data_IF_184019077840
#
_entry.id   IF_184019077840
#
_cell.length_a   1.000
_cell.length_b   1.000
_cell.length_c   1.000
_cell.angle_alpha   90.00
_cell.angle_beta   90.00
_cell.angle_gamma   90.00
#
_symmetry.space_group_name_H-M   'P 1'
#
loop_
_entity.id
_entity.type
_entity.pdbx_description
1 polymer ?
#
# COMPACT_ATOMS: atom_id res chain seq x y z
N UNK A 1 66.77 -58.61 16.15
CA UNK A 1 66.48 -57.53 16.96
C UNK A 1 66.78 -56.39 16.05
N UNK A 2 65.56 -55.51 16.37
CA UNK A 2 65.45 -53.99 15.93
C UNK A 2 63.45 -53.43 15.66
N UNK A 3 63.19 -53.48 16.53
CA UNK A 3 61.63 -52.79 16.91
C UNK A 3 61.31 -51.50 16.07
N UNK A 4 60.98 -51.38 15.37
CA UNK A 4 60.38 -50.20 14.74
C UNK A 4 58.90 -49.66 15.69
N UNK A 5 58.77 -48.66 16.36
CA UNK A 5 57.89 -47.91 17.17
C UNK A 5 56.48 -47.72 16.08
N UNK A 6 56.15 -47.97 16.41
CA UNK A 6 54.59 -47.43 15.25
C UNK A 6 53.51 -46.59 16.72
N UNK A 7 53.61 -45.62 16.29
CA UNK A 7 53.05 -44.24 17.03
C UNK A 7 51.41 -43.82 16.11
N UNK A 8 50.38 -44.70 17.35
CA UNK A 8 49.32 -44.66 16.58
C UNK A 8 48.23 -42.95 17.29
N UNK A 9 48.64 -42.37 15.94
CA UNK A 9 47.57 -41.41 16.60
C UNK A 9 46.45 -41.14 16.00
N UNK A 10 45.37 -41.03 17.49
CA UNK A 10 44.21 -41.15 17.25
C UNK A 10 43.71 -39.98 17.09
N UNK A 11 43.32 -39.15 15.97
CA UNK A 11 42.43 -38.37 15.13
C UNK A 11 40.64 -38.28 15.62
N UNK A 12 40.95 -37.34 16.60
CA UNK A 12 39.45 -37.66 17.62
C UNK A 12 39.29 -36.11 16.44
N UNK A 13 37.82 -36.23 15.79
CA UNK A 13 36.88 -35.33 14.90
C UNK A 13 35.77 -34.81 15.99
N UNK A 14 36.71 -33.55 16.06
CA UNK A 14 35.19 -33.47 16.95
C UNK A 14 34.43 -32.45 15.63
N UNK A 15 33.19 -33.10 15.95
CA UNK A 15 31.87 -32.95 15.31
C UNK A 15 31.57 -31.46 15.43
N UNK A 16 31.57 -30.35 14.97
CA UNK A 16 30.96 -29.11 15.45
C UNK A 16 29.75 -29.18 14.57
N UNK A 17 28.90 -29.26 15.52
CA UNK A 17 27.57 -29.11 15.31
C UNK A 17 26.81 -27.73 15.00
N UNK A 18 27.84 -27.02 13.92
CA UNK A 18 26.69 -25.34 14.24
C UNK A 18 24.90 -25.59 14.47
N UNK A 19 24.92 -24.43 14.63
CA UNK A 19 23.47 -24.55 14.95
C UNK A 19 22.64 -24.66 13.99
N UNK A 20 21.53 -25.13 13.58
CA UNK A 20 20.80 -25.66 12.30
C UNK A 20 19.73 -24.54 12.60
N UNK A 21 20.17 -22.94 11.26
CA UNK A 21 18.95 -22.37 11.88
C UNK A 21 17.02 -22.83 11.59
N UNK A 22 16.70 -22.93 12.00
CA UNK A 22 15.74 -24.01 11.75
C UNK A 22 14.65 -22.92 10.93
N UNK A 23 14.56 -23.25 9.99
CA UNK A 23 13.82 -22.20 8.93
C UNK A 23 12.59 -22.26 9.51
N UNK A 24 11.88 -21.50 10.84
CA UNK A 24 10.59 -21.53 11.45
C UNK A 24 10.17 -20.27 10.09
N UNK A 25 9.05 -20.62 9.95
CA UNK A 25 7.86 -19.69 8.91
C UNK A 25 8.06 -18.39 9.85
N UNK A 26 7.93 -17.54 9.09
CA UNK A 26 7.81 -16.13 10.23
C UNK A 26 6.40 -16.12 10.76
N UNK A 27 6.32 -15.34 11.43
CA UNK A 27 4.86 -14.96 12.61
C UNK A 27 4.07 -14.33 11.56
N UNK A 28 4.39 -13.67 11.06
CA UNK A 28 3.31 -12.57 10.10
C UNK A 28 4.48 -12.19 9.35
N UNK A 29 4.09 -11.08 8.28
CA UNK A 29 4.96 -9.95 7.54
C UNK A 29 4.08 -9.07 8.06
N UNK A 30 5.23 -7.88 8.31
CA UNK A 30 4.90 -6.25 8.67
C UNK A 30 5.20 -5.22 7.22
N UNK A 31 4.08 -4.39 6.85
CA UNK A 31 4.22 -3.53 5.77
C UNK A 31 4.40 -2.31 6.42
N UNK A 32 5.94 -1.41 6.66
CA UNK A 32 5.76 -0.36 7.14
C UNK A 32 5.48 0.33 5.81
N UNK A 33 4.53 1.27 5.98
CA UNK A 33 3.86 2.35 5.38
C UNK A 33 3.98 3.52 5.83
N UNK A 34 4.98 4.62 4.72
CA UNK A 34 5.44 6.23 5.30
C UNK A 34 4.88 6.87 3.98
N UNK A 35 3.57 7.72 5.02
CA UNK A 35 2.77 8.50 3.78
C UNK A 35 3.02 10.31 3.66
N UNK A 36 2.89 11.07 3.07
CA UNK A 36 2.75 12.84 3.30
C UNK A 36 4.46 12.76 3.29
N UNK A 37 5.24 12.01 2.68
CA UNK A 37 6.45 12.97 2.41
C UNK A 37 6.66 13.31 0.89
N UNK A 38 7.63 13.56 0.34
CA UNK A 38 9.13 13.46 0.97
C UNK A 38 8.87 14.29 1.85
N UNK A 39 9.70 14.86 2.81
CA UNK A 39 9.94 16.03 3.77
C UNK A 39 11.30 15.90 4.19
N UNK A 40 11.70 16.77 4.84
CA UNK A 40 13.10 16.67 5.53
C UNK A 40 13.22 15.43 6.96
N UNK A 41 12.12 15.48 7.56
CA UNK A 41 11.57 14.64 8.31
C UNK A 41 12.02 13.15 8.35
N UNK A 42 11.75 12.69 6.20
CA UNK A 42 11.82 11.26 5.99
C UNK A 42 13.50 11.23 6.01
N UNK A 43 14.41 11.87 6.08
CA UNK A 43 15.56 11.46 6.00
C UNK A 43 16.22 10.70 7.15
N UNK A 44 15.79 11.06 8.93
CA UNK A 44 16.14 10.59 9.47
C UNK A 44 15.04 8.98 9.88
N UNK A 45 14.21 9.42 9.46
CA UNK A 45 12.64 7.95 9.17
C UNK A 45 14.01 6.66 8.41
N UNK A 46 13.95 7.24 7.31
CA UNK A 46 15.24 6.45 6.20
C UNK A 46 16.11 5.52 6.82
N UNK A 47 17.26 6.74 7.80
CA UNK A 47 18.44 5.83 8.30
C UNK A 47 17.98 4.71 9.45
N UNK A 48 17.07 4.90 9.92
CA UNK A 48 16.53 4.18 11.21
C UNK A 48 15.96 2.87 10.41
N UNK A 49 15.33 2.92 9.41
CA UNK A 49 14.80 1.63 8.89
C UNK A 49 16.12 1.19 8.03
N UNK A 50 17.44 1.77 7.60
CA UNK A 50 18.15 1.47 6.94
C UNK A 50 19.54 0.58 8.06
N UNK A 51 19.69 1.08 9.48
CA UNK A 51 19.96 0.86 10.61
C UNK A 51 19.27 -0.43 11.66
N UNK A 52 18.31 -0.46 10.77
CA UNK A 52 17.13 -1.51 11.11
C UNK A 52 17.03 -2.64 10.68
N UNK A 53 17.84 -2.47 9.26
CA UNK A 53 18.14 -3.72 8.45
C UNK A 53 16.50 -4.08 7.62
N UNK A 54 15.80 -3.14 7.42
CA UNK A 54 14.26 -3.14 6.58
C UNK A 54 14.20 -2.62 5.42
N UNK A 55 13.48 -2.77 4.83
CA UNK A 55 12.50 -1.36 3.96
C UNK A 55 11.34 -1.80 4.17
N UNK A 56 10.70 -0.48 3.75
CA UNK A 56 9.18 0.31 3.74
C UNK A 56 8.98 1.02 2.66
N UNK A 57 7.33 1.09 2.55
CA UNK A 57 7.00 1.65 1.16
C UNK A 57 6.50 3.37 1.25
N UNK A 58 7.14 4.05 1.11
CA UNK A 58 6.46 5.52 1.07
C UNK A 58 5.76 5.81 -0.01
N UNK A 59 4.23 6.40 0.26
CA UNK A 59 3.49 7.30 -0.21
C UNK A 59 3.80 8.76 -0.69
N UNK A 60 4.07 9.27 -1.48
CA UNK A 60 4.65 10.63 -1.65
C UNK A 60 3.87 11.62 -2.33
N UNK A 61 3.93 12.65 -2.08
CA UNK A 61 3.00 13.82 -2.68
C UNK A 61 4.44 14.46 -3.00
N UNK A 62 4.02 15.24 -4.47
CA UNK A 62 5.28 15.88 -4.95
C UNK A 62 5.65 17.28 -4.98
N UNK A 63 4.48 17.81 -4.16
CA UNK A 63 4.01 19.42 -4.09
C UNK A 63 5.26 19.68 -3.40
N UNK A 64 5.60 18.80 -1.90
CA UNK A 64 6.71 19.16 -1.15
C UNK A 64 7.93 19.37 -1.72
N UNK A 65 8.25 18.88 -2.86
CA UNK A 65 9.43 19.31 -3.58
C UNK A 65 9.31 20.77 -4.42
N UNK A 66 8.07 21.27 -4.75
CA UNK A 66 7.86 22.51 -5.29
C UNK A 66 7.72 23.55 -4.08
N UNK A 67 8.20 23.35 -2.89
CA UNK A 67 7.71 23.93 -1.53
C UNK A 67 6.92 24.79 -1.28
N UNK A 68 5.44 24.09 -1.42
CA UNK A 68 4.09 24.68 -1.09
C UNK A 68 3.16 23.51 -0.18
N UNK A 69 3.87 22.80 0.38
CA UNK A 69 3.24 21.67 0.97
C UNK A 69 3.35 21.59 2.98
N UNK A 70 3.65 23.27 3.77
CA UNK A 70 3.34 23.54 4.27
C UNK A 70 4.07 22.24 5.24
N UNK A 71 5.18 22.07 5.22
CA UNK A 71 6.24 21.32 5.87
C UNK A 71 7.85 22.30 5.96
N UNK A 72 8.72 21.14 6.86
CA UNK A 72 9.80 21.53 6.69
C UNK A 72 10.60 20.72 5.33
N UNK A 73 10.97 21.29 4.12
CA UNK A 73 11.01 20.13 2.96
C UNK A 73 12.01 20.78 2.14
N UNK A 74 13.02 21.88 2.44
CA UNK A 74 13.87 22.37 1.70
C UNK A 74 14.88 21.38 1.24
N UNK A 75 14.60 19.81 2.08
CA UNK A 75 15.32 18.75 1.43
C UNK A 75 14.62 17.71 0.87
N UNK A 76 13.45 18.15 0.49
CA UNK A 76 12.53 17.11 0.11
C UNK A 76 13.36 16.21 -1.39
N UNK A 77 13.83 16.90 -1.65
CA UNK A 77 14.87 16.12 -2.74
C UNK A 77 15.75 15.06 -2.72
N UNK A 78 16.32 15.26 -1.74
CA UNK A 78 17.22 14.88 -0.64
C UNK A 78 17.17 13.45 -0.32
N UNK A 79 15.86 13.82 0.67
CA UNK A 79 14.70 12.44 0.98
C UNK A 79 14.33 11.19 -0.01
N UNK A 80 13.66 12.63 -1.20
CA UNK A 80 13.59 11.09 -2.28
C UNK A 80 14.51 10.43 -2.67
N UNK A 81 15.26 10.98 -3.43
CA UNK A 81 16.91 10.01 -3.25
C UNK A 81 17.61 9.54 -2.72
N UNK A 82 17.54 9.46 -1.60
CA UNK A 82 17.56 8.88 0.27
C UNK A 82 16.98 7.79 0.09
N UNK A 83 15.48 7.75 0.02
CA UNK A 83 14.36 6.66 -0.36
C UNK A 83 14.51 5.31 -1.04
N UNK A 84 14.73 5.91 -2.32
CA UNK A 84 15.72 5.54 -3.48
C UNK A 84 16.41 4.87 -3.77
N UNK A 85 18.23 5.37 -3.40
CA UNK A 85 18.86 5.03 -3.07
C UNK A 85 19.07 3.90 -2.22
N UNK A 86 18.72 3.99 -0.86
CA UNK A 86 18.42 2.90 0.03
C UNK A 86 17.68 1.77 -0.21
N UNK A 87 16.76 1.75 -1.28
CA UNK A 87 15.67 0.68 -2.03
C UNK A 87 14.55 0.53 -1.13
N UNK A 88 13.95 1.11 -0.26
CA UNK A 88 12.71 1.59 -0.35
C UNK A 88 11.94 2.18 -1.63
N UNK A 89 10.52 1.56 -1.33
CA UNK A 89 9.85 1.71 -2.38
C UNK A 89 8.72 3.33 -2.49
N UNK A 90 8.99 3.70 -3.38
CA UNK A 90 8.17 5.26 -3.67
C UNK A 90 6.78 4.94 -4.60
N UNK A 91 6.00 4.68 -3.69
CA UNK A 91 4.47 4.53 -4.51
C UNK A 91 3.98 6.35 -4.28
N UNK A 92 2.73 6.19 -5.09
CA UNK A 92 1.29 7.34 -5.38
C UNK A 92 0.61 7.63 -4.14
N UNK A 93 0.75 8.97 -3.97
CA UNK A 93 -0.29 9.37 -3.11
C UNK A 93 -0.70 10.64 -3.27
N UNK A 94 -0.79 10.68 -4.68
CA UNK A 94 -1.35 12.31 -5.34
C UNK A 94 -0.25 13.25 -5.32
N UNK A 95 -0.47 14.14 -6.23
CA UNK A 95 -0.09 15.50 -6.14
C UNK A 95 0.79 16.46 -4.91
N UNK A 96 -0.91 16.41 -4.38
CA UNK A 96 -0.58 18.00 -3.20
C UNK A 96 -2.05 17.47 -2.37
N UNK A 97 -1.91 16.02 -1.84
CA UNK A 97 -3.15 15.21 -0.97
C UNK A 97 -4.37 15.92 -1.15
N UNK A 98 -5.20 16.18 -2.20
CA UNK A 98 -6.69 16.53 -2.16
C UNK A 98 -6.52 18.00 -2.06
N UNK A 99 -5.52 18.73 -1.68
CA UNK A 99 -5.82 20.21 -1.06
C UNK A 99 -6.12 21.15 -2.26
N UNK A 100 -6.21 20.72 -3.13
CA UNK A 100 -6.67 21.67 -4.29
C UNK A 100 -8.36 21.93 -3.82
N UNK A 101 -8.82 21.03 -3.25
CA UNK A 101 -10.33 20.44 -2.87
C UNK A 101 -10.82 21.02 -1.68
N UNK A 102 -9.65 21.70 -0.68
CA UNK A 102 -9.57 22.08 0.12
C UNK A 102 -9.86 23.76 0.51
N UNK A 103 -9.76 24.60 -0.99
CA UNK A 103 -9.81 25.63 -0.94
C UNK A 103 -10.35 26.52 -2.40
N UNK A 104 -10.92 27.26 -2.10
CA UNK A 104 -11.46 28.26 -3.46
C UNK A 104 -10.44 28.05 -4.44
N UNK A 105 -9.49 28.70 -4.55
CA UNK A 105 -8.68 28.41 -5.92
C UNK A 105 -6.80 27.96 -5.22
N UNK A 106 -6.47 26.74 -5.80
CA UNK A 106 -5.06 26.13 -5.50
C UNK A 106 -4.44 27.18 -6.00
N UNK A 107 -2.88 27.09 -4.58
CA UNK A 107 -1.97 27.90 -4.87
C UNK A 107 -1.15 27.58 -4.23
N UNK A 108 0.22 28.79 -4.18
CA UNK A 108 1.87 28.17 -3.36
C UNK A 108 1.29 28.51 -1.45
N UNK A 109 0.41 28.99 -0.52
CA UNK A 109 -0.62 28.97 0.14
C UNK A 109 -1.55 27.70 0.58
N UNK A 110 -1.99 27.48 -0.08
CA UNK A 110 -2.87 25.79 0.09
C UNK A 110 -2.99 25.04 0.98
N UNK A 111 -1.83 24.78 1.38
CA UNK A 111 -1.43 23.61 2.46
C UNK A 111 -1.43 24.83 3.28
N UNK A 112 -1.12 25.56 3.85
CA UNK A 112 -0.94 26.47 5.26
C UNK A 112 -2.72 26.75 5.39
N UNK A 113 -3.60 27.05 4.41
CA UNK A 113 -4.49 27.61 4.43
C UNK A 113 -5.71 26.59 4.85
N UNK A 114 -5.38 25.69 4.36
CA UNK A 114 -5.73 24.39 4.64
C UNK A 114 -5.89 23.83 6.04
N UNK A 115 -4.73 23.61 6.35
CA UNK A 115 -3.74 23.51 7.74
C UNK A 115 -4.93 24.49 8.95
N UNK A 116 -4.74 25.35 8.41
CA UNK A 116 -5.52 26.90 9.49
C UNK A 116 -6.80 26.58 9.61
N UNK A 117 -7.54 26.15 8.66
CA UNK A 117 -9.44 25.74 8.84
C UNK A 117 -9.24 23.82 9.20
N UNK A 118 -8.29 23.18 9.65
CA UNK A 118 -8.34 21.84 9.54
C UNK A 118 -9.69 20.96 8.67
N UNK A 119 -9.49 21.44 7.54
CA UNK A 119 -10.89 20.85 6.47
C UNK A 119 -10.37 20.39 6.10
N UNK A 120 -9.27 19.36 5.74
CA UNK A 120 -8.77 18.24 4.94
C UNK A 120 -9.26 17.00 4.49
N UNK A 121 -10.57 17.00 5.29
CA UNK A 121 -11.26 15.66 5.47
C UNK A 121 -13.27 16.29 4.92
N UNK A 122 -12.93 17.07 4.81
CA UNK A 122 -14.53 17.94 3.98
C UNK A 122 -14.35 18.14 3.10
N UNK A 123 -14.69 17.56 1.92
CA UNK A 123 -15.20 17.69 0.42
C UNK A 123 -13.33 17.02 -0.06
N UNK A 124 -13.04 16.51 0.13
CA UNK A 124 -11.89 16.15 0.00
C UNK A 124 -11.63 15.33 -1.40
N UNK A 125 -12.62 15.19 -1.71
CA UNK A 125 -12.62 14.55 -3.14
C UNK A 125 -13.99 15.23 -4.05
N UNK A 126 -14.15 15.74 -4.93
CA UNK A 126 -15.26 16.02 -6.03
C UNK A 126 -15.19 16.31 -7.38
N UNK A 127 -14.11 16.18 -8.34
CA UNK A 127 -14.39 16.03 -9.37
C UNK A 127 -13.52 14.98 -9.79
N UNK A 128 -13.59 13.08 -9.89
CA UNK A 128 -12.96 12.32 -9.46
C UNK A 128 -12.02 12.45 -10.92
N UNK A 129 -12.31 12.95 -12.06
CA UNK A 129 -11.56 12.51 -12.95
C UNK A 129 -10.11 14.22 -12.44
N UNK A 130 -10.71 14.87 -12.19
CA UNK A 130 -9.23 16.35 -11.81
C UNK A 130 -8.76 15.41 -10.59
N UNK A 131 -9.38 14.71 -9.77
CA UNK A 131 -8.65 14.05 -8.46
C UNK A 131 -8.05 13.33 -8.83
N UNK A 132 -8.13 12.20 -9.93
CA UNK A 132 -7.27 11.04 -10.41
C UNK A 132 -6.28 11.68 -10.88
N UNK A 133 -6.28 12.58 -12.04
CA UNK A 133 -5.43 13.29 -12.40
C UNK A 133 -3.96 13.83 -11.64
N UNK A 134 -4.26 14.38 -10.35
CA UNK A 134 -3.54 14.38 -9.29
C UNK A 134 -2.25 13.05 -9.59
N UNK A 135 -2.43 12.32 -9.47
CA UNK A 135 -1.76 11.12 -9.63
C UNK A 135 -1.09 10.93 -10.83
N UNK A 136 -1.16 11.24 -11.82
CA UNK A 136 -0.51 11.66 -13.07
C UNK A 136 0.13 12.51 -13.09
N UNK A 137 -0.34 14.04 -12.19
CA UNK A 137 1.13 14.92 -11.89
C UNK A 137 1.62 14.69 -11.10
N UNK A 138 1.72 13.94 -10.12
CA UNK A 138 2.62 13.46 -9.35
C UNK A 138 3.95 12.99 -9.99
N UNK A 139 3.59 11.76 -11.12
CA UNK A 139 4.76 11.22 -11.83
C UNK A 139 5.20 12.38 -12.61
N UNK A 140 4.78 13.17 -13.37
CA UNK A 140 5.42 14.51 -14.02
C UNK A 140 6.35 14.79 -12.61
N UNK A 141 5.67 15.64 -11.53
CA UNK A 141 6.55 15.91 -10.63
C UNK A 141 7.82 15.79 -10.61
N UNK A 142 7.64 14.33 -9.76
CA UNK A 142 8.86 13.52 -9.26
C UNK A 142 9.66 13.08 -10.56
N UNK A 143 9.08 12.87 -11.52
CA UNK A 143 10.29 12.66 -12.85
C UNK A 143 10.73 14.20 -13.05
N UNK A 144 10.33 15.11 -12.92
CA UNK A 144 10.91 16.41 -13.01
C UNK A 144 12.25 17.02 -12.10
N UNK A 145 12.00 16.82 -11.18
CA UNK A 145 13.26 16.61 -9.74
C UNK A 145 13.97 16.03 -9.91
N UNK A 146 13.37 14.40 -10.50
CA UNK A 146 14.70 13.41 -10.03
C UNK A 146 14.64 12.80 -12.11
N UNK A 147 14.97 13.21 -12.97
CA UNK A 147 14.63 12.64 -14.15
C UNK A 147 15.16 10.97 -14.47
N UNK A 148 15.79 10.84 -13.41
CA UNK A 148 16.62 9.26 -13.57
C UNK A 148 15.91 8.43 -12.77
N UNK A 149 14.53 9.07 -12.49
CA UNK A 149 13.68 8.15 -11.11
C UNK A 149 13.02 6.73 -11.71
N UNK A 150 12.81 6.76 -13.06
CA UNK A 150 12.55 5.61 -13.83
C UNK A 150 13.41 4.01 -13.61
N UNK A 151 14.85 4.82 -14.08
CA UNK A 151 15.90 4.14 -14.05
C UNK A 151 15.76 3.12 -12.35
N UNK A 152 15.44 3.25 -11.50
CA UNK A 152 15.51 2.96 -9.91
C UNK A 152 14.23 1.67 -10.20
N UNK A 153 14.36 0.27 -9.78
CA UNK A 153 13.18 -0.74 -9.81
C UNK A 153 12.62 -0.95 -8.78
N UNK A 154 12.85 0.36 -7.79
CA UNK A 154 11.84 0.48 -6.30
C UNK A 154 11.27 1.59 -6.79
N UNK A 155 11.38 1.93 -7.59
CA UNK A 155 9.97 3.44 -7.94
C UNK A 155 8.83 3.05 -8.96
N UNK A 156 8.12 2.56 -7.69
CA UNK A 156 6.62 2.32 -8.00
C UNK A 156 5.29 3.03 -7.72
N UNK A 157 6.01 4.47 -8.46
CA UNK A 157 4.83 5.33 -7.76
C UNK A 157 3.95 5.15 -9.47
N UNK A 158 3.62 4.74 -10.69
CA UNK A 158 2.87 4.28 -11.37
C UNK A 158 2.55 2.56 -11.35
N UNK A 159 2.73 1.95 -10.08
CA UNK A 159 1.63 0.88 -10.02
C UNK A 159 0.93 0.77 -8.76
N UNK A 160 1.57 1.84 -7.99
CA UNK A 160 1.33 1.56 -6.55
C UNK A 160 0.86 3.25 -5.89
N UNK A 161 -0.86 2.78 -5.83
CA UNK A 161 -1.39 4.29 -5.09
C UNK A 161 -1.90 4.15 -3.44
N UNK A 162 -2.02 4.95 -3.07
CA UNK A 162 -3.06 5.20 -2.06
C UNK A 162 -3.82 6.45 -2.05
N UNK A 163 -5.13 6.29 -1.40
CA UNK A 163 -5.80 7.88 -1.88
C UNK A 163 -5.76 8.47 -0.40
N UNK A 164 -5.40 9.68 -0.91
CA UNK A 164 -5.55 10.70 0.59
C UNK A 164 -6.44 10.85 1.48
N UNK A 165 -6.80 10.33 2.87
CA UNK A 165 -7.05 9.93 4.05
C UNK A 165 -8.22 8.76 4.10
N UNK A 166 -8.12 8.29 2.84
CA UNK A 166 -8.83 7.00 2.43
C UNK A 166 -8.14 5.14 3.04
N UNK A 167 -9.34 4.53 3.63
CA UNK A 167 -8.21 3.51 3.86
C UNK A 167 -9.25 2.45 2.70
N UNK A 168 -8.93 2.59 1.65
CA UNK A 168 -9.21 1.77 0.00
C UNK A 168 -8.73 1.05 -0.45
N UNK A 169 -8.97 0.07 -0.91
CA UNK A 169 -8.32 -1.13 -1.76
C UNK A 169 -9.13 -1.46 -3.39
N UNK A 170 -8.11 -1.56 -4.03
CA UNK A 170 -8.03 -2.12 -5.06
C UNK A 170 -6.85 -2.72 -5.51
N UNK A 171 -7.09 -4.04 -5.25
CA UNK A 171 -6.01 -5.30 -5.08
C UNK A 171 -6.25 -6.46 -5.89
N UNK A 172 -7.11 -7.00 -6.14
CA UNK A 172 -7.36 -8.21 -7.37
C UNK A 172 -9.07 -7.46 -7.95
N UNK A 173 -9.54 -8.69 -8.76
CA UNK A 173 -10.85 -8.29 -8.92
C UNK A 173 -11.96 -8.92 -8.02
N UNK A 174 -11.31 -9.59 -6.86
CA UNK A 174 -11.53 -9.91 -5.41
C UNK A 174 -11.49 -9.74 -4.37
N UNK A 175 -10.91 -9.26 -4.89
CA UNK A 175 -9.94 -8.13 -3.49
C UNK A 175 -9.56 -6.57 -3.56
N UNK A 176 -11.35 -6.38 -3.12
CA UNK A 176 -11.66 -4.57 -3.45
C UNK A 176 -12.37 -4.19 -1.90
N UNK A 177 -12.15 -2.88 -2.06
CA UNK A 177 -12.77 -2.42 -0.75
C UNK A 177 -12.87 -0.96 -0.46
N UNK A 178 -13.92 -0.28 0.07
CA UNK A 178 -13.94 1.71 -0.29
C UNK A 178 -14.40 1.98 1.59
N UNK A 179 -13.37 2.99 2.05
CA UNK A 179 -13.66 3.31 2.85
C UNK A 179 -15.17 4.66 3.06
N UNK A 180 -16.14 3.87 3.77
CA UNK A 180 -17.41 4.17 3.21
C UNK A 180 -17.59 5.72 4.14
N UNK A 181 -16.77 6.16 5.29
CA UNK A 181 -16.67 7.06 5.65
C UNK A 181 -15.90 7.91 6.32
N UNK A 182 -14.27 7.57 5.01
CA UNK A 182 -13.50 8.54 4.98
C UNK A 182 -13.20 10.07 5.14
N UNK A 183 -14.08 10.41 3.93
CA UNK A 183 -14.40 11.76 3.88
C UNK A 183 -15.60 12.39 4.08
N UNK A 184 -16.09 13.77 4.28
CA UNK A 184 -17.33 14.00 4.72
C UNK A 184 -17.71 15.42 3.62
N UNK A 185 -19.21 15.38 3.69
CA UNK A 185 -19.57 16.64 2.67
C UNK A 185 -19.33 18.20 3.77
N UNK A 186 -19.86 18.03 5.19
CA UNK A 186 -19.53 19.37 5.77
C UNK A 186 -19.46 19.11 7.57
N UNK A 187 -18.85 17.75 7.97
CA UNK A 187 -18.74 17.98 9.34
C UNK A 187 -17.59 16.56 9.44
N UNK A 188 -16.40 16.88 10.52
CA UNK A 188 -15.68 16.62 10.81
C UNK A 188 -15.94 15.27 11.74
N UNK A 189 -15.28 13.98 11.80
CA UNK A 189 -15.95 12.94 12.80
C UNK A 189 -15.82 13.32 14.79
N UNK A 190 -15.76 14.07 14.78
CA UNK A 190 -15.56 14.27 15.82
C UNK A 190 -16.25 15.76 16.10
N UNK A 191 -17.03 16.45 15.25
CA UNK A 191 -17.87 17.61 15.69
C UNK A 191 -19.37 16.95 15.37
N UNK A 192 -19.78 17.81 16.85
CA UNK A 192 -21.33 17.68 17.33
C UNK A 192 -22.65 17.58 15.94
N UNK A 193 -23.34 16.25 16.03
CA UNK A 193 -23.93 15.95 14.72
C UNK A 193 -23.25 15.60 13.53
N UNK A 194 -22.25 14.80 13.61
CA UNK A 194 -21.66 13.65 12.51
C UNK A 194 -22.60 12.82 12.30
N UNK A 195 -22.42 12.61 11.40
CA UNK A 195 -23.07 11.39 11.37
C UNK A 195 -22.41 10.40 9.87
N UNK A 196 -22.35 9.52 10.01
CA UNK A 196 -22.05 8.63 8.41
C UNK A 196 -22.88 7.31 8.40
N UNK A 197 -23.36 6.98 7.07
CA UNK A 197 -24.22 5.88 6.87
C UNK A 197 -23.38 5.31 5.83
N UNK A 198 -22.55 4.33 5.94
CA UNK A 198 -21.88 3.03 4.83
C UNK A 198 -22.78 2.99 3.77
N UNK A 199 -24.32 2.77 3.70
CA UNK A 199 -25.47 3.05 3.08
C UNK A 199 -25.73 3.79 2.01
N UNK A 200 -24.96 5.11 2.52
CA UNK A 200 -25.52 6.25 1.55
C UNK A 200 -24.38 6.98 2.08
N UNK A 201 -23.37 6.80 1.58
CA UNK A 201 -22.21 7.81 1.50
C UNK A 201 -22.42 9.13 1.28
N UNK A 202 -21.20 9.77 2.05
CA UNK A 202 -20.93 11.73 1.54
C UNK A 202 -20.95 11.33 -0.50
N UNK A 203 -20.87 12.63 -0.89
CA UNK A 203 -20.66 12.93 -2.15
C UNK A 203 -18.98 12.71 -2.17
N UNK A 204 -18.34 13.36 -1.17
CA UNK A 204 -17.03 13.18 -1.08
C UNK A 204 -16.58 11.72 -1.00
N UNK A 205 -16.51 10.67 -0.83
CA UNK A 205 -16.92 9.26 -0.59
C UNK A 205 -17.11 8.34 -1.76
N UNK A 206 -18.26 8.98 -2.67
CA UNK A 206 -18.54 8.61 -4.15
C UNK A 206 -17.57 8.61 -4.94
N UNK A 207 -17.36 10.51 -5.19
CA UNK A 207 -15.85 10.70 -5.98
C UNK A 207 -14.91 9.98 -5.50
N UNK A 208 -14.63 9.32 -4.09
CA UNK A 208 -13.39 8.82 -3.82
C UNK A 208 -13.16 7.14 -4.57
N UNK A 209 -14.02 6.64 -4.19
CA UNK A 209 -14.83 5.40 -5.16
C UNK A 209 -14.35 5.35 -6.45
N UNK A 210 -14.78 6.44 -7.27
CA UNK A 210 -14.62 6.37 -8.42
C UNK A 210 -13.15 7.08 -9.27
N UNK A 211 -12.66 7.63 -8.26
CA UNK A 211 -11.11 8.06 -8.35
C UNK A 211 -10.15 6.42 -8.07
N UNK A 212 -10.78 5.50 -7.08
CA UNK A 212 -10.29 4.08 -7.29
C UNK A 212 -10.63 3.46 -8.12
N UNK A 213 -11.91 3.52 -8.95
CA UNK A 213 -11.59 2.95 -10.42
C UNK A 213 -11.36 3.29 -11.56
N UNK A 214 -10.75 4.85 -11.80
CA UNK A 214 -10.04 5.25 -12.45
C UNK A 214 -8.79 5.01 -12.49
N UNK A 215 -7.95 4.97 -11.23
CA UNK A 215 -6.95 4.58 -11.13
C UNK A 215 -6.17 2.76 -11.42
N UNK A 216 -7.41 1.73 -10.82
CA UNK A 216 -7.43 0.81 -10.92
C UNK A 216 -7.21 0.24 -12.66
N UNK A 217 -7.93 1.00 -13.13
CA UNK A 217 -8.70 0.97 -14.88
C UNK A 217 -7.02 1.58 -15.84
N UNK A 218 -5.99 1.91 -14.79
CA UNK A 218 -4.69 2.79 -15.38
C UNK A 218 -4.22 2.05 -14.97
N UNK A 219 -4.16 1.17 -14.34
CA UNK A 219 -3.35 -0.14 -13.49
C UNK A 219 -2.62 -0.58 -12.26
N UNK A 220 -3.15 0.47 -11.70
CA UNK A 220 -2.79 0.91 -10.46
C UNK A 220 -3.57 -0.42 -9.21
N UNK A 221 -2.69 -0.71 -8.45
CA UNK A 221 -2.92 -1.19 -7.16
C UNK A 221 -3.06 -0.19 -6.36
N UNK A 222 -4.14 -0.23 -5.82
CA UNK A 222 -4.51 0.95 -4.10
C UNK A 222 -4.70 -0.29 -3.16
N UNK A 223 -4.39 0.43 -1.50
CA UNK A 223 -3.71 -0.39 -0.68
C UNK A 223 -4.32 1.09 0.59
N UNK A 224 -4.88 0.55 1.69
CA UNK A 224 -5.08 1.04 2.71
C UNK A 224 -4.22 0.46 3.95
N UNK A 225 -4.73 0.10 5.11
CA UNK A 225 -4.22 -0.36 6.05
C UNK A 225 -4.84 -0.80 7.22
N UNK A 226 -4.01 -1.73 8.00
CA UNK A 226 -4.38 -2.40 9.12
C UNK A 226 -4.32 -2.24 10.20
N UNK A 227 -3.39 -1.22 10.52
CA UNK A 227 -3.30 -0.18 11.74
C UNK A 227 -2.53 0.95 11.55
N UNK A 228 -3.06 1.48 12.62
CA UNK A 228 -2.19 3.47 12.04
C UNK A 228 -1.02 3.89 13.70
N UNK A 229 0.44 4.16 13.13
CA UNK A 229 0.67 4.34 14.30
C UNK A 229 0.71 6.15 14.48
N UNK A 230 -0.40 6.12 14.96
CA UNK A 230 -0.63 7.80 15.56
C UNK A 230 -0.34 8.26 16.63
N UNK A 231 -0.60 9.60 17.33
CA UNK A 231 -0.73 10.04 18.24
C UNK A 231 -1.99 9.31 19.29
N UNK A 232 -1.79 8.82 20.43
CA UNK A 232 -2.72 8.30 21.57
C UNK A 232 -3.59 9.01 21.83
N UNK A 233 -2.93 10.54 21.69
CA UNK A 233 -3.77 11.86 22.36
C UNK A 233 -3.82 12.98 21.06
N UNK A 234 -4.65 13.02 20.56
CA UNK A 234 -4.58 14.72 19.50
C UNK A 234 -4.49 16.03 19.73
N UNK A 235 -5.47 15.91 21.30
CA UNK A 235 -5.66 16.94 22.20
C UNK A 235 -4.64 17.73 23.15
N UNK A 236 -3.30 17.08 23.08
CA UNK A 236 -2.60 17.24 24.42
C UNK A 236 -1.33 18.34 23.51
N UNK A 237 -0.65 19.41 24.22
CA UNK A 237 0.52 19.74 23.67
C UNK A 237 1.58 19.17 23.03
N UNK A 238 2.04 19.55 22.07
CA UNK A 238 3.08 18.46 21.65
C UNK A 238 2.95 17.08 21.49
N UNK A 239 1.27 16.80 20.53
CA UNK A 239 0.93 15.48 20.38
C UNK A 239 1.74 14.35 19.75
N UNK A 240 2.82 14.61 18.71
CA UNK A 240 3.51 13.59 18.46
C UNK A 240 3.95 13.27 19.50
N UNK A 241 4.70 13.86 20.74
CA UNK A 241 4.94 12.75 22.08
C UNK A 241 4.23 11.76 22.57
N UNK A 242 2.73 11.69 22.44
CA UNK A 242 1.80 10.36 22.40
C UNK A 242 2.00 9.46 21.54
N UNK A 243 2.77 9.50 20.78
CA UNK A 243 3.32 8.37 19.60
C UNK A 243 3.11 7.14 20.28
N UNK A 244 2.31 5.91 19.87
CA UNK A 244 2.27 4.50 20.81
C UNK A 244 4.51 4.21 20.97
N UNK A 245 4.50 3.44 22.21
CA UNK A 245 5.65 3.35 22.39
C UNK A 245 5.64 2.00 21.74
N UNK A 246 6.84 1.49 21.58
CA UNK A 246 7.76 0.09 20.62
C UNK A 246 6.58 -1.24 21.10
N UNK A 247 6.57 -1.47 22.30
CA UNK A 247 5.90 -2.59 23.13
C UNK A 247 4.44 -2.52 22.91
N UNK A 248 3.72 -1.67 23.56
CA UNK A 248 2.31 -1.60 23.21
C UNK A 248 1.86 -1.57 21.48
N UNK A 249 2.76 -0.76 20.86
CA UNK A 249 2.47 -1.02 19.21
C UNK A 249 2.50 -2.57 18.63
N UNK A 250 3.22 -3.10 19.21
CA UNK A 250 3.90 -4.21 18.78
C UNK A 250 2.63 -5.32 19.27
N UNK A 251 2.05 -5.26 20.33
CA UNK A 251 0.63 -5.55 20.56
C UNK A 251 -0.55 -5.60 19.87
N UNK A 252 -0.55 -3.97 19.64
CA UNK A 252 -1.33 -3.59 18.31
C UNK A 252 -1.52 -4.42 16.79
N UNK A 253 -0.27 -4.92 16.49
CA UNK A 253 0.25 -5.53 15.45
C UNK A 253 -0.17 -6.48 15.47
N UNK A 254 0.19 -7.30 16.64
CA UNK A 254 -0.26 -8.67 16.98
C UNK A 254 -1.72 -9.08 16.93
N UNK A 255 -2.60 -8.03 17.54
CA UNK A 255 -4.27 -8.08 17.76
C UNK A 255 -4.43 -8.07 16.06
N UNK A 256 -3.77 -7.26 15.20
CA UNK A 256 -4.65 -6.89 13.97
C UNK A 256 -4.01 -8.08 12.79
N UNK A 257 -2.54 -8.83 13.13
CA UNK A 257 -2.89 -9.94 12.43
C UNK A 257 -4.18 -11.13 12.36
N UNK A 258 -4.42 -11.29 10.91
CA UNK A 258 -5.76 -12.54 10.67
C UNK A 258 -6.88 -11.86 11.22
N UNK A 259 -7.00 -10.88 11.72
CA UNK A 259 -8.68 -10.43 12.66
C UNK A 259 -9.03 -9.36 11.85
N UNK A 260 -9.08 -9.12 10.71
CA UNK A 260 -9.63 -8.11 9.45
C UNK A 260 -10.29 -6.39 10.04
N UNK A 261 -8.72 -6.11 10.90
CA UNK A 261 -8.21 -5.00 11.42
C UNK A 261 -9.12 -3.60 10.53
N UNK A 262 -9.37 -3.59 9.64
CA UNK A 262 -9.70 -2.64 8.32
C UNK A 262 -10.99 -2.36 8.62
N UNK A 263 -11.94 -3.23 9.26
CA UNK A 263 -13.33 -3.23 9.46
C UNK A 263 -13.75 -2.85 10.83
N UNK A 264 -12.65 -2.55 11.89
CA UNK A 264 -12.56 -2.86 13.36
C UNK A 264 -11.81 -1.46 14.07
N UNK A 265 -11.24 -1.07 13.05
CA UNK A 265 -10.08 -0.07 12.96
C UNK A 265 -10.94 1.27 13.69
N UNK A 266 -10.47 1.90 14.89
CA UNK A 266 -10.80 3.31 15.05
C UNK A 266 -9.64 4.70 15.01
N UNK A 267 -10.09 5.36 14.61
CA UNK A 267 -11.59 6.14 14.35
C UNK A 267 -12.41 5.84 13.06
N UNK A 268 -13.84 5.97 13.18
CA UNK A 268 -14.77 5.38 11.53
C UNK A 268 -14.20 5.82 10.52
N UNK A 269 -13.80 7.17 10.63
CA UNK A 269 -13.00 7.47 8.85
C UNK A 269 -11.99 6.66 8.72
N UNK A 270 -10.49 5.74 9.18
CA UNK A 270 -10.44 5.23 9.10
C UNK A 270 -10.81 3.57 8.47
N UNK A 271 -11.96 2.96 8.46
CA UNK A 271 -12.67 1.75 8.91
C UNK A 271 -12.97 1.34 7.02
N UNK A 272 -13.35 0.39 6.79
CA UNK A 272 -12.68 -0.42 5.63
C UNK A 272 -14.12 -1.25 5.84
N UNK A 273 -15.37 -0.69 5.82
CA UNK A 273 -16.24 -1.79 5.84
C UNK A 273 -17.08 -2.45 5.45
N UNK A 274 -16.77 -3.05 4.59
CA UNK A 274 -16.78 -3.90 3.27
C UNK A 274 -15.50 -4.92 2.76
N UNK A 275 -14.05 -4.82 3.94
CA UNK A 275 -12.94 -5.58 3.82
C UNK A 275 -13.53 -6.91 3.54
N UNK A 276 -12.95 -7.64 2.40
CA UNK A 276 -13.40 -8.67 2.43
C UNK A 276 -12.47 -9.86 3.55
N UNK A 277 -13.02 -10.02 4.49
CA UNK A 277 -12.24 -10.34 5.77
C UNK A 277 -11.77 -12.24 5.45
N UNK A 278 -10.96 -12.39 5.50
CA UNK A 278 -10.30 -13.83 5.05
C UNK A 278 -9.83 -13.75 3.51
N UNK A 279 -10.11 -12.55 2.73
CA UNK A 279 -9.43 -12.73 1.75
C UNK A 279 -7.65 -13.61 1.39
N UNK A 280 -7.31 -14.30 0.74
CA UNK A 280 -6.41 -15.15 0.88
C UNK A 280 -4.77 -14.08 0.59
N UNK A 281 -4.56 -13.39 0.09
CA UNK A 281 -3.66 -12.44 0.08
C UNK A 281 -3.80 -11.11 1.31
N UNK A 282 -4.32 -11.02 2.21
CA UNK A 282 -4.38 -10.56 3.57
C UNK A 282 -3.83 -11.12 4.11
N UNK A 283 -4.20 -12.78 4.46
CA UNK A 283 -3.56 -13.63 5.58
C UNK A 283 -2.24 -13.06 5.75
N UNK A 284 -2.00 -13.68 6.98
CA UNK A 284 -0.72 -13.47 7.59
C UNK A 284 0.52 -12.30 7.31
N UNK A 285 -0.46 -10.94 7.24
CA UNK A 285 0.19 -9.74 7.33
C UNK A 285 -0.74 -9.01 7.68
N UNK A 286 0.21 -7.83 8.00
CA UNK A 286 -0.22 -6.35 8.65
C UNK A 286 0.66 -5.16 8.03
N UNK A 287 -0.40 -4.80 7.18
CA UNK A 287 -0.01 -3.05 6.98
C UNK A 287 -0.06 -1.91 7.91
N UNK A 288 0.73 -1.30 8.35
CA UNK A 288 0.94 -0.09 9.39
C UNK A 288 1.14 1.41 8.31
N UNK A 289 0.01 1.69 8.67
CA UNK A 289 0.60 2.98 8.33
C UNK A 289 0.72 4.52 9.39
N UNK A 290 1.77 4.91 9.00
CA UNK A 290 2.20 6.15 10.00
C UNK A 290 2.61 7.24 8.88
N UNK A 291 3.52 8.48 9.44
CA UNK A 291 3.91 9.16 8.96
C UNK A 291 4.98 10.15 9.37
N UNK A 292 6.22 10.16 8.42
CA UNK A 292 7.00 10.71 8.38
C UNK A 292 7.53 12.32 9.93
N UNK A 293 6.17 13.33 9.38
CA UNK A 293 5.98 14.13 10.14
C UNK A 293 5.89 14.00 11.46
N UNK A 294 5.49 12.93 11.96
CA UNK A 294 5.41 12.22 13.69
C UNK A 294 6.78 12.11 13.91
N UNK A 295 8.04 11.85 13.31
CA UNK A 295 9.22 12.02 13.52
C UNK A 295 10.26 13.03 13.42
N UNK A 296 9.60 14.46 13.26
CA UNK A 296 10.62 15.40 13.37
C UNK A 296 10.53 16.80 14.53
N UNK A 297 11.26 16.57 15.53
CA UNK A 297 10.99 18.09 16.45
C UNK A 297 11.01 19.35 15.54
N UNK A 298 9.64 19.61 15.99
CA UNK A 298 8.21 20.86 15.18
C UNK A 298 7.33 20.85 15.25
N UNK A 299 6.81 21.60 14.48
CA UNK A 299 5.18 21.98 14.87
C UNK A 299 4.29 21.24 15.47
N UNK A 300 4.41 19.80 16.18
CA UNK A 300 3.50 18.42 16.35
C UNK A 300 4.43 17.84 17.45
N UNK A 301 5.54 18.54 17.92
CA UNK A 301 6.05 18.09 19.17
C UNK A 301 7.37 17.56 18.83
N UNK A 302 8.21 16.38 19.86
CA UNK A 302 9.92 16.01 19.62
C UNK A 302 9.46 14.87 18.89
N UNK A 303 9.01 14.92 18.04
CA UNK A 303 8.74 13.62 17.34
C UNK A 303 10.41 12.64 17.06
N UNK A 304 11.12 13.69 16.81
CA UNK A 304 12.41 13.01 16.48
C UNK A 304 12.84 12.45 17.49
N UNK A 305 13.60 13.28 18.85
CA UNK A 305 13.90 12.94 19.96
C UNK A 305 13.47 12.10 20.55
N UNK A 306 11.33 12.08 20.19
CA UNK A 306 10.85 10.52 21.06
C UNK A 306 10.76 9.67 20.19
N UNK A 307 10.38 10.02 19.02
CA UNK A 307 9.93 8.71 18.72
C UNK A 307 10.34 7.97 17.80
N UNK A 308 11.37 7.98 16.81
CA UNK A 308 12.97 7.71 16.23
C UNK A 308 12.88 6.40 16.93
N UNK A 309 13.43 7.11 18.64
CA UNK A 309 14.31 5.23 19.42
C UNK A 309 12.86 4.76 19.14
N UNK A 310 11.49 4.75 19.10
CA UNK A 310 10.23 3.79 19.06
C UNK A 310 10.16 3.19 17.96
N UNK A 311 10.66 3.80 16.76
CA UNK A 311 10.74 2.99 15.92
C UNK A 311 11.57 2.14 15.75
N UNK A 312 12.91 2.15 15.84
CA UNK A 312 13.75 1.63 16.08
C UNK A 312 13.99 0.63 17.01
N UNK A 313 13.25 0.52 17.80
CA UNK A 313 12.62 -0.53 19.17
C UNK A 313 11.81 -1.72 18.60
N UNK A 314 10.90 -0.91 17.94
CA UNK A 314 9.28 -1.69 17.04
C UNK A 314 10.31 -3.02 16.30
N UNK A 315 11.12 -1.93 15.46
CA UNK A 315 11.64 -2.95 14.49
C UNK A 315 12.73 -4.15 14.91
N UNK A 316 13.07 -4.19 16.07
CA UNK A 316 13.64 -4.98 16.63
C UNK A 316 13.40 -6.38 17.61
N UNK A 317 11.86 -5.58 18.06
CA UNK A 317 11.49 -6.15 18.86
C UNK A 317 9.79 -6.88 17.92
N UNK A 318 9.65 -6.56 16.76
CA UNK A 318 8.70 -7.30 15.74
C UNK A 318 9.63 -8.24 15.33
N UNK A 319 10.72 -8.27 15.04
CA UNK A 319 12.31 -9.54 14.52
C UNK A 319 11.99 -10.15 15.75
N UNK A 320 12.32 -10.14 16.70
CA UNK A 320 11.85 -10.89 17.92
C UNK A 320 10.91 -11.73 18.12
N UNK A 321 9.99 -11.20 18.07
CA UNK A 321 8.82 -11.82 18.01
C UNK A 321 8.30 -12.46 16.77
N UNK A 322 9.21 -12.47 15.61
CA UNK A 322 9.05 -13.46 14.80
C UNK A 322 8.37 -13.31 13.56
N UNK A 323 8.32 -11.92 13.39
CA UNK A 323 7.77 -11.04 12.43
C UNK A 323 9.37 -10.84 11.07
N UNK A 324 8.82 -11.18 9.84
CA UNK A 324 9.51 -10.25 8.97
C UNK A 324 8.63 -9.12 8.48
N UNK A 325 9.94 -8.26 7.80
CA UNK A 325 9.59 -6.94 6.57
C UNK A 325 9.73 -7.37 5.32
N UNK A 326 8.78 -6.53 4.93
CA UNK A 326 8.59 -6.09 3.52
C UNK A 326 7.88 -4.97 2.95
N UNK A 327 7.72 -4.70 1.54
CA UNK A 327 7.36 -3.52 0.80
C UNK A 327 6.56 -4.22 0.16
N UNK A 328 5.45 -3.27 -0.55
CA UNK A 328 4.02 -3.44 -0.72
C UNK A 328 4.03 -3.67 -2.11
N UNK A 329 4.89 -3.29 -3.30
CA UNK A 329 5.67 -4.63 -4.57
C UNK A 329 5.86 -5.80 -3.93
N UNK A 330 5.45 -6.23 -3.16
CA UNK A 330 5.39 -7.70 -2.69
C UNK A 330 4.42 -7.96 -1.94
N UNK A 331 3.84 -7.14 -1.60
CA UNK A 331 2.32 -7.36 -0.87
C UNK A 331 1.20 -8.88 -1.88
N UNK A 332 1.29 -8.43 -2.94
CA UNK A 332 0.65 -9.56 -3.84
C UNK A 332 2.53 -10.08 -4.51
N UNK A 333 2.35 -11.38 -4.15
CA UNK A 333 3.57 -12.16 -4.50
C UNK A 333 4.09 -11.99 -5.94
N UNK A 334 5.36 -12.31 -6.04
CA UNK A 334 5.76 -11.58 -7.69
C UNK A 334 5.88 -13.64 -8.03
N UNK A 335 5.46 -13.56 -9.54
CA UNK A 335 5.91 -14.97 -10.04
C UNK A 335 7.27 -15.10 -10.05
N UNK A 336 7.36 -16.48 -9.83
CA UNK A 336 8.61 -16.58 -9.37
C UNK A 336 8.61 -18.42 -10.17
N UNK A 337 9.70 -18.38 -11.53
CA UNK A 337 10.12 -19.56 -12.01
C UNK A 337 10.14 -21.31 -10.84
N UNK A 338 10.24 -22.19 -11.49
CA UNK A 338 10.39 -22.99 -10.27
C UNK A 338 9.16 -22.95 -9.14
N UNK A 339 8.51 -22.47 -8.42
CA UNK A 339 7.79 -22.00 -7.68
C UNK A 339 6.42 -23.13 -8.33
N UNK A 340 6.10 -23.85 -7.19
CA UNK A 340 4.82 -24.51 -7.75
C UNK A 340 3.59 -23.75 -7.15
N UNK A 341 2.74 -23.41 -7.59
CA UNK A 341 1.32 -22.55 -7.42
C UNK A 341 0.11 -23.70 -7.19
N UNK A 342 -0.55 -23.38 -6.52
CA UNK A 342 -2.01 -24.18 -5.86
C UNK A 342 -3.06 -23.37 -7.02
N UNK A 343 -4.29 -24.17 -7.45
CA UNK A 343 -5.27 -23.26 -8.27
C UNK A 343 -5.87 -22.22 -7.10
N UNK A 344 -6.54 -21.14 -7.66
CA UNK A 344 -6.75 -20.24 -7.34
C UNK A 344 -5.90 -19.45 -6.45
N UNK A 345 -4.51 -19.59 -6.46
CA UNK A 345 -3.03 -18.16 -6.31
C UNK A 345 -2.91 -17.40 -6.79
N UNK A 346 -2.88 -16.34 -6.40
CA UNK A 346 -2.53 -14.79 -7.07
C UNK A 346 -1.33 -14.38 -6.83
N UNK A 347 -0.81 -14.04 -7.91
CA UNK A 347 1.32 -13.62 -8.20
C UNK A 347 0.34 -11.92 -8.73
N UNK A 348 1.77 -11.42 -8.92
CA UNK A 348 2.04 -10.07 -9.53
C UNK A 348 3.10 -10.55 -10.82
N UNK A 349 2.76 -9.88 -11.96
CA UNK A 349 4.00 -10.61 -12.96
C UNK A 349 3.42 -9.10 -14.04
N UNK A 350 4.93 -8.32 -14.35
CA UNK A 350 4.70 -7.39 -14.93
C UNK A 350 4.01 -5.91 -15.33
N UNK A 351 3.50 -5.92 -13.58
CA UNK A 351 2.60 -5.14 -13.04
C UNK A 351 1.33 -5.23 -12.88
N UNK A 352 0.87 -6.88 -13.09
CA UNK A 352 -0.68 -6.91 -13.39
C UNK A 352 -0.72 -8.29 -12.56
N UNK A 353 -1.95 -8.15 -11.99
CA UNK A 353 -2.04 -9.68 -11.31
C UNK A 353 -2.96 -10.53 -11.57
N UNK A 354 -2.33 -11.65 -11.47
CA UNK A 354 -2.91 -13.43 -12.18
C UNK A 354 -3.44 -14.37 -11.28
N UNK A 355 -4.52 -14.95 -11.44
CA UNK A 355 -5.07 -16.13 -10.74
C UNK A 355 -4.29 -17.60 -11.37
N UNK A 356 -3.89 -18.40 -10.59
CA UNK A 356 -3.46 -19.58 -10.96
C UNK A 356 -5.16 -20.33 -11.64
N UNK A 357 -4.92 -21.16 -12.44
CA UNK A 357 -6.24 -21.68 -13.07
C UNK A 357 -5.89 -23.34 -12.56
N UNK A 358 -5.22 -24.11 -12.87
CA UNK A 358 -4.50 -25.25 -12.05
C UNK A 358 -3.47 -25.09 -11.13
N UNK A 359 -3.69 -26.09 -10.21
CA UNK A 359 -2.21 -26.17 -9.66
C UNK A 359 -0.98 -26.94 -10.67
N UNK A 360 0.21 -26.05 -11.00
CA UNK A 360 1.13 -26.27 -11.78
C UNK A 360 2.62 -25.91 -10.71
N UNK A 361 3.52 -26.11 -11.09
CA UNK A 361 5.27 -25.62 -11.42
C UNK A 361 5.55 -24.81 -12.65
N UNK A 362 5.84 -23.35 -12.14
CA UNK A 362 6.02 -22.39 -12.85
C UNK A 362 7.55 -22.72 -13.40
N UNK A 363 7.26 -22.42 -15.09
CA UNK A 363 8.63 -22.23 -16.16
C UNK A 363 8.81 -21.12 -16.50
N UNK A 364 9.41 -20.71 -17.64
CA UNK A 364 9.98 -19.81 -17.87
C UNK A 364 9.00 -19.30 -19.03
N UNK A 365 8.78 -20.37 -19.89
CA UNK A 365 8.24 -20.15 -21.31
C UNK A 365 6.80 -20.39 -20.94
N UNK A 366 6.17 -20.37 -19.47
CA UNK A 366 5.00 -20.58 -19.02
C UNK A 366 4.12 -19.27 -17.99
N UNK A 367 5.14 -18.02 -18.07
CA UNK A 367 4.73 -16.93 -17.42
C UNK A 367 3.16 -16.30 -17.44
N UNK A 368 2.67 -15.64 -16.59
CA UNK A 368 1.51 -15.50 -16.55
C UNK A 368 1.04 -14.63 -18.13
N UNK A 369 -0.12 -14.32 -19.09
CA UNK A 369 -0.12 -13.70 -19.93
C UNK A 369 -1.41 -13.54 -20.09
N UNK A 370 -1.70 -12.35 -21.00
CA UNK A 370 -2.99 -12.46 -21.78
C UNK A 370 -3.89 -13.43 -22.45
N UNK A 371 -2.69 -14.60 -22.88
CA UNK A 371 -2.87 -15.71 -23.65
C UNK A 371 -2.50 -17.19 -22.82
N UNK A 372 -2.34 -16.51 -21.93
CA UNK A 372 -1.94 -17.91 -20.51
C UNK A 372 -3.01 -18.70 -20.37
N UNK A 373 -2.96 -20.00 -20.50
CA UNK A 373 -3.96 -21.21 -20.48
C UNK A 373 -3.92 -21.62 -18.30
N UNK A 374 -2.67 -21.27 -17.89
CA UNK A 374 -2.49 -21.18 -16.45
C UNK A 374 -2.83 -20.52 -15.93
N UNK A 375 -3.38 -19.26 -16.35
CA UNK A 375 -3.54 -17.91 -15.76
C UNK A 375 -4.50 -17.58 -16.32
N UNK A 376 -4.88 -16.52 -15.37
CA UNK A 376 -6.30 -15.26 -15.52
C UNK A 376 -5.89 -13.91 -15.04
N UNK A 377 -6.16 -12.89 -15.90
CA UNK A 377 -5.60 -11.67 -15.01
C UNK A 377 -6.97 -11.86 -14.21
N UNK A 378 -6.67 -11.12 -12.82
CA UNK A 378 -7.29 -10.97 -11.86
C UNK A 378 -7.21 -9.44 -11.01
N UNK A 379 -6.21 -8.56 -12.60
CA UNK A 379 -6.59 -7.11 -11.83
C UNK A 379 -8.00 -6.18 -11.50
N UNK A 380 -7.81 -5.39 -10.76
CA UNK A 380 -9.27 -5.03 -9.57
C UNK A 380 -9.87 -3.69 -11.09
N UNK A 381 -9.45 -4.00 -12.02
CA UNK A 381 -9.82 -3.21 -13.25
C UNK A 381 -11.35 -3.30 -13.47
N UNK A 382 -12.32 -2.29 -14.27
CA UNK A 382 -13.38 -2.94 -14.40
C UNK A 382 -13.63 -2.31 -16.16
N UNK A 383 -12.85 -1.85 -16.95
CA UNK A 383 -13.02 -1.78 -18.54
C UNK A 383 -12.61 -3.79 -18.40
N UNK A 384 -13.08 -3.83 -19.94
CA UNK A 384 -13.02 -5.11 -20.62
C UNK A 384 -11.26 -5.43 -20.63
N UNK A 385 -11.23 -6.75 -20.28
CA UNK A 385 -9.67 -6.87 -20.59
C UNK A 385 -9.49 -8.82 -20.84
N UNK A 386 -8.76 -8.91 -21.93
CA UNK A 386 -8.27 -10.14 -22.08
C UNK A 386 -7.66 -11.28 -21.33
N UNK A 387 -8.15 -12.10 -21.11
CA UNK A 387 -7.86 -13.33 -20.29
C UNK A 387 -8.35 -13.54 -18.77
N UNK A 388 -9.65 -12.71 -18.52
CA UNK A 388 -10.18 -12.29 -17.00
C UNK A 388 -11.42 -13.45 -17.31
N UNK A 389 -11.49 -14.15 -16.14
CA UNK A 389 -12.53 -15.04 -15.38
C UNK A 389 -13.69 -14.08 -14.88
N UNK A 390 -14.61 -13.84 -15.93
CA UNK A 390 -15.80 -13.00 -15.60
C UNK A 390 -17.08 -14.00 -14.83
N UNK A 391 -17.19 -13.40 -13.68
CA UNK A 391 -18.57 -13.62 -13.02
C UNK A 391 -19.66 -12.87 -13.57
N UNK A 392 -20.88 -13.74 -13.74
CA UNK A 392 -22.21 -13.78 -13.84
C UNK A 392 -22.18 -12.53 -12.99
N UNK A 393 -22.89 -11.27 -13.44
CA UNK A 393 -23.66 -10.19 -12.81
C UNK A 393 -22.11 -8.70 -12.61
N UNK A 394 -21.42 -9.30 -13.08
CA UNK A 394 -19.69 -8.55 -13.60
C UNK A 394 -20.61 -7.08 -14.15
N UNK A 395 -19.63 -5.74 -13.93
CA UNK A 395 -20.34 -4.53 -15.02
C UNK A 395 -18.63 -4.43 -16.00
N UNK A 396 -18.61 -4.32 -17.11
CA UNK A 396 -17.55 -4.07 -17.51
C UNK A 396 -17.91 -2.73 -18.53
N UNK A 397 -16.44 -1.53 -18.79
CA UNK A 397 -16.58 -0.65 -19.17
C UNK A 397 -15.76 -1.41 -20.84
N UNK A 398 -16.58 -1.13 -22.11
CA UNK A 398 -16.11 -1.21 -23.39
C UNK A 398 -16.35 -0.42 -24.60
N UNK A 399 -15.56 0.37 -24.95
CA UNK A 399 -15.82 1.67 -26.07
C UNK A 399 -16.80 2.43 -25.75
N UNK A 400 -16.58 3.01 -24.68
CA UNK A 400 -17.40 3.79 -23.82
C UNK A 400 -19.17 3.46 -23.42
N UNK A 401 -19.06 2.35 -23.40
CA UNK A 401 -20.28 1.95 -23.00
C UNK A 401 -20.35 0.81 -22.23
N UNK A 402 -21.26 0.42 -21.27
CA UNK A 402 -21.66 -0.11 -20.04
C UNK A 402 -21.71 -1.58 -20.42
N UNK A 403 -21.60 -3.33 -20.02
CA UNK A 403 -22.31 -4.20 -20.12
C UNK A 403 -22.53 -4.66 -18.99
N UNK A 404 -23.41 -5.89 -19.16
CA UNK A 404 -23.50 -6.72 -17.42
C UNK A 404 -23.37 -7.94 -18.29
N UNK A 405 -22.30 -8.94 -17.36
CA UNK A 405 -22.22 -10.33 -18.12
C UNK A 405 -23.14 -10.98 -17.59
N UNK A 406 -23.74 -11.72 -18.66
CA UNK A 406 -24.82 -12.33 -18.37
C UNK A 406 -24.69 -13.98 -17.76
N UNK A 407 -23.05 -14.80 -18.14
CA UNK A 407 -22.95 -16.19 -17.83
C UNK A 407 -21.00 -16.11 -17.67
N UNK A 408 -20.90 -16.92 -16.56
CA UNK A 408 -19.77 -16.86 -15.97
C UNK A 408 -18.43 -17.16 -17.65
N UNK A 409 -17.38 -16.76 -17.81
CA UNK A 409 -16.80 -17.08 -18.96
C UNK A 409 -15.46 -16.34 -18.94
N UNK A 410 -14.27 -17.08 -19.19
CA UNK A 410 -13.08 -16.28 -19.47
C UNK A 410 -13.46 -15.40 -21.07
N UNK A 411 -12.40 -14.07 -20.60
CA UNK A 411 -12.45 -13.31 -21.76
C UNK A 411 -11.60 -13.68 -22.72
N UNK A 412 -11.35 -13.67 -24.26
CA UNK A 412 -10.80 -13.51 -25.08
C UNK A 412 -11.20 -12.54 -26.56
N UNK A 413 -9.98 -12.92 -27.35
CA UNK A 413 -9.83 -11.61 -28.49
C UNK A 413 -11.61 -11.61 -29.24
N UNK A 414 -11.86 -12.93 -29.27
CA UNK A 414 -13.06 -12.81 -30.54
C UNK A 414 -14.19 -12.46 -29.70
N UNK A 415 -14.54 -12.71 -28.34
CA UNK A 415 -15.72 -12.49 -27.16
C UNK A 415 -15.95 -10.84 -26.74
N UNK A 416 -15.73 -9.65 -27.55
CA UNK A 416 -15.83 -8.89 -27.46
C UNK A 416 -17.40 -8.22 -27.03
N UNK A 417 -17.50 -7.54 -25.83
CA UNK A 417 -19.12 -7.09 -24.89
C UNK A 417 -19.93 -6.73 -26.18
N UNK A 418 -19.55 -5.98 -27.02
CA UNK A 418 -20.45 -5.57 -28.47
C UNK A 418 -20.67 -6.33 -29.72
N UNK A 419 -20.28 -7.63 -29.29
CA UNK A 419 -20.45 -8.69 -29.95
C UNK A 419 -21.04 -9.82 -30.08
N UNK A 420 -21.09 -10.01 -28.21
CA UNK A 420 -21.30 -11.78 -28.07
C UNK A 420 -22.55 -11.17 -26.77
N UNK A 421 -23.61 -10.72 -27.37
CA UNK A 421 -25.10 -10.78 -26.69
C UNK A 421 -25.49 -11.78 -25.84
N UNK A 422 -25.06 -13.00 -26.23
CA UNK A 422 -25.23 -14.16 -25.35
C UNK A 422 -24.57 -13.80 -23.47
N UNK A 423 -23.28 -13.58 -24.12
CA UNK A 423 -22.19 -13.44 -22.82
C UNK A 423 -22.50 -12.28 -22.03
N UNK A 424 -23.05 -11.09 -22.94
CA UNK A 424 -23.21 -9.89 -22.25
C UNK A 424 -24.38 -9.10 -22.76
N UNK A 425 -25.34 -7.96 -21.80
CA UNK A 425 -25.70 -7.28 -21.84
C UNK A 425 -25.76 -5.99 -21.46
N UNK A 426 -26.23 -5.06 -22.87
CA UNK A 426 -25.56 -3.76 -22.34
C UNK A 426 -26.68 -2.50 -22.07
N UNK A 427 -26.13 -2.14 -20.64
CA UNK A 427 -26.71 -1.12 -19.83
C UNK A 427 -27.29 0.35 -20.18
#
# INVERSE_FOLDING_TARGET
>A
MKLKNLALLTAITLAISGPSLANSTPKGTIYLTFDDGPINASIEVIKVLNQGGVKATFYFNAWHLDGIGDENEDRSLEALKLALDSGHIVGNHSYDHMIHNCVEEFGPTSGADCNATGNHQINSYQDPVHDAATFEQNLITLEKYLPTIRSYPNYKGNELARLPYTNGWRVTKHFQADGLCATSDNLKPWEPGYVCDPANPSNSVKASIQVQNILANQGYQTHGWDVDWAPENWGIPMPANSLTEAVPFLSYVDKALNSCSPTTIEPINSKTQKFPCGTPLHADKVIVLTHEFLFEDGKRGMGATQNLPKLAEFIRLAKEAGYVFDTMDNYTPRWTVGKSYQSGEYVLHQGAVYKAVTAHTAQEDWAPSSTSSLWTNADPATNWTLNVAYDQGDVVNYKGKRYLVNVPHVSQQDWTPNTQNTLFTAL
#
